data_IF_209332591810
#
_entry.id   IF_209332591810
#
_cell.length_a   1.000
_cell.length_b   1.000
_cell.length_c   1.000
_cell.angle_alpha   90.00
_cell.angle_beta   90.00
_cell.angle_gamma   90.00
#
_symmetry.space_group_name_H-M   'P 1'
#
loop_
_entity.id
_entity.type
_entity.pdbx_description
1 polymer ?
#
# COMPACT_ATOMS: atom_id res chain seq x y z
N UNK A 1 7.50 -19.29 14.85
CA UNK A 1 7.86 -18.00 13.89
C UNK A 1 7.89 -16.70 14.57
N UNK A 2 8.81 -16.29 14.25
CA UNK A 2 8.39 -14.51 14.36
C UNK A 2 7.63 -14.44 13.94
N UNK A 3 6.17 -13.17 14.32
CA UNK A 3 5.78 -12.74 13.51
C UNK A 3 5.57 -11.73 12.40
N UNK A 4 4.74 -11.84 11.49
CA UNK A 4 4.56 -10.86 10.53
C UNK A 4 4.07 -9.49 10.74
N UNK A 5 4.93 -7.97 10.36
CA UNK A 5 3.59 -7.06 11.10
C UNK A 5 3.62 -6.39 10.03
N UNK A 6 2.34 -5.74 9.95
CA UNK A 6 1.85 -5.09 9.14
C UNK A 6 1.53 -2.95 9.59
N UNK A 7 2.30 -2.73 8.95
CA UNK A 7 2.52 -1.64 9.19
C UNK A 7 1.76 -0.66 8.17
N UNK A 8 0.49 -0.29 8.60
CA UNK A 8 -0.57 0.72 7.79
C UNK A 8 -0.52 2.05 8.18
N UNK A 9 -0.43 3.02 6.94
CA UNK A 9 -0.83 4.38 6.69
C UNK A 9 -2.02 4.61 6.24
N UNK A 10 -2.72 5.73 7.45
CA UNK A 10 -3.80 6.13 6.75
C UNK A 10 -4.07 6.85 5.52
N UNK A 11 -5.48 7.24 5.05
CA UNK A 11 -5.98 8.58 4.29
C UNK A 11 -5.52 9.96 4.59
N UNK A 12 -5.42 10.72 3.61
CA UNK A 12 -5.19 11.69 3.84
C UNK A 12 -6.51 12.01 4.93
N UNK A 13 -5.67 13.15 5.84
CA UNK A 13 -6.82 13.58 7.12
C UNK A 13 -7.59 12.64 8.07
N UNK A 14 -6.91 11.13 7.64
CA UNK A 14 -7.51 10.45 9.03
C UNK A 14 -6.27 10.10 9.88
N UNK A 15 -6.06 9.61 11.19
CA UNK A 15 -5.92 9.26 12.34
C UNK A 15 -5.39 7.63 12.24
N UNK A 16 -4.37 6.98 13.30
CA UNK A 16 -4.65 5.93 13.46
C UNK A 16 -5.90 4.89 13.90
N UNK A 17 -6.51 6.10 15.16
CA UNK A 17 -7.73 5.73 15.43
C UNK A 17 -8.50 5.20 14.91
N UNK A 18 -8.95 5.44 13.42
CA UNK A 18 -10.00 5.86 12.59
C UNK A 18 -9.60 3.98 12.30
N UNK A 19 -8.08 3.68 12.10
CA UNK A 19 -8.52 1.85 11.79
C UNK A 19 -9.00 1.64 12.73
N UNK A 20 -9.19 1.77 13.90
CA UNK A 20 -9.77 0.62 15.15
C UNK A 20 -11.30 1.00 14.98
N UNK A 21 -11.42 2.65 15.20
CA UNK A 21 -12.98 2.82 14.97
C UNK A 21 -14.01 1.97 13.56
N UNK A 22 -13.10 1.45 12.67
CA UNK A 22 -13.62 1.31 11.36
C UNK A 22 -13.60 -0.37 10.96
N UNK A 23 -12.56 -0.50 12.32
CA UNK A 23 -13.08 -2.28 12.54
C UNK A 23 -11.68 -3.06 12.22
N UNK A 24 -10.54 -2.30 11.42
CA UNK A 24 -9.50 -3.25 11.00
C UNK A 24 -8.89 -3.87 12.09
N UNK A 25 -9.04 -3.81 13.49
CA UNK A 25 -8.19 -4.45 14.22
C UNK A 25 -9.07 -5.53 14.95
N UNK A 26 -10.41 -5.25 14.82
CA UNK A 26 -11.45 -6.20 15.21
C UNK A 26 -11.29 -7.06 13.97
N UNK A 27 -11.91 -6.82 12.78
CA UNK A 27 -11.22 -8.26 12.01
C UNK A 27 -10.51 -9.33 11.88
N UNK A 28 -9.14 -8.36 12.48
CA UNK A 28 -7.51 -9.12 12.31
C UNK A 28 -7.67 -10.26 13.51
N UNK A 29 -8.43 -9.72 14.30
CA UNK A 29 -8.81 -10.26 16.05
C UNK A 29 -9.52 -11.47 15.76
N UNK A 30 -10.85 -11.43 15.56
CA UNK A 30 -11.83 -11.86 15.43
C UNK A 30 -11.23 -13.33 14.20
N UNK A 31 -11.07 -13.02 13.15
CA UNK A 31 -10.20 -14.25 12.18
C UNK A 31 -8.88 -14.06 12.59
N UNK A 32 -8.42 -14.62 13.65
CA UNK A 32 -7.43 -15.11 14.21
C UNK A 32 -5.84 -15.26 13.88
N UNK A 33 -6.07 -13.76 13.07
CA UNK A 33 -4.74 -13.63 12.00
C UNK A 33 -3.22 -13.66 12.81
N UNK A 34 -2.33 -14.43 12.34
CA UNK A 34 -1.30 -14.16 13.11
C UNK A 34 -0.43 -13.01 12.18
N UNK A 35 -0.69 -12.06 12.57
CA UNK A 35 -0.54 -10.76 12.16
C UNK A 35 -0.22 -9.63 13.20
N UNK A 36 1.14 -9.00 13.67
CA UNK A 36 0.98 -7.84 14.57
C UNK A 36 0.75 -6.06 13.78
N UNK A 37 -0.49 -5.29 14.05
CA UNK A 37 -0.67 -4.48 13.23
C UNK A 37 -0.21 -3.29 14.47
N UNK A 38 0.73 -2.07 13.37
CA UNK A 38 0.98 -1.20 13.61
C UNK A 38 0.20 0.34 12.71
N UNK A 39 -0.41 0.87 13.44
CA UNK A 39 -0.97 2.43 12.89
C UNK A 39 -0.34 3.12 13.04
N UNK A 40 0.39 3.74 11.62
CA UNK A 40 0.89 4.78 11.36
C UNK A 40 1.17 6.38 11.29
N UNK A 41 1.26 7.03 12.22
CA UNK A 41 0.59 8.59 11.79
C UNK A 41 1.26 9.06 10.71
N UNK A 42 0.42 9.66 9.73
CA UNK A 42 0.58 10.10 8.76
C UNK A 42 0.63 12.11 8.62
N UNK A 43 1.62 12.75 8.87
CA UNK A 43 1.24 14.44 9.62
C UNK A 43 1.29 14.91 7.75
N UNK A 44 0.75 15.65 7.19
CA UNK A 44 0.78 16.17 5.96
C UNK A 44 1.75 16.96 6.11
N UNK A 45 2.53 17.93 7.23
CA UNK A 45 4.03 18.25 7.42
C UNK A 45 4.87 17.82 6.65
N UNK A 46 4.94 16.43 7.06
CA UNK A 46 6.06 15.61 6.68
C UNK A 46 5.81 15.17 4.99
N UNK A 47 4.84 15.72 4.58
CA UNK A 47 4.79 15.20 3.05
C UNK A 47 5.40 16.35 2.23
N UNK A 48 4.72 18.03 3.43
CA UNK A 48 5.20 19.00 2.28
C UNK A 48 6.75 19.11 2.84
N UNK A 49 7.23 19.05 3.76
CA UNK A 49 8.58 18.96 3.88
C UNK A 49 9.50 18.17 3.39
N UNK A 50 8.85 17.21 3.01
CA UNK A 50 9.70 15.59 2.36
C UNK A 50 10.22 14.71 3.02
N UNK A 51 10.28 15.06 4.81
CA UNK A 51 10.64 14.15 5.58
C UNK A 51 10.10 12.81 5.90
N UNK A 52 8.72 12.52 5.47
CA UNK A 52 8.04 11.21 5.71
C UNK A 52 8.30 10.02 5.19
N UNK A 53 9.55 9.76 4.48
CA UNK A 53 9.85 8.48 3.68
C UNK A 53 11.22 8.40 4.68
N UNK A 54 11.92 9.35 5.28
CA UNK A 54 13.01 9.61 6.44
C UNK A 54 12.31 8.89 7.56
N UNK A 55 11.15 9.72 8.04
CA UNK A 55 10.98 9.35 9.30
C UNK A 55 10.29 8.11 9.60
N UNK A 56 9.58 7.75 8.21
CA UNK A 56 9.04 6.24 8.47
C UNK A 56 9.92 5.23 8.42
N UNK A 57 11.06 5.47 7.84
CA UNK A 57 12.42 4.70 7.74
C UNK A 57 12.90 4.29 9.53
N UNK A 58 13.30 5.65 9.74
CA UNK A 58 13.90 5.98 11.24
C UNK A 58 13.18 5.65 12.11
N UNK A 59 11.73 5.72 12.13
CA UNK A 59 11.00 6.00 13.70
C UNK A 59 10.00 4.42 13.26
N UNK A 60 10.02 3.61 12.03
CA UNK A 60 8.86 3.14 12.21
C UNK A 60 9.09 1.55 11.51
N UNK A 61 9.99 1.43 10.39
CA UNK A 61 10.67 0.47 9.97
C UNK A 61 11.92 -0.27 10.16
N UNK A 62 12.55 0.62 10.60
CA UNK A 62 14.44 0.04 11.24
C UNK A 62 14.02 -0.22 12.91
N UNK A 63 12.96 0.43 13.68
CA UNK A 63 12.59 -0.33 14.87
C UNK A 63 11.89 -1.32 14.84
N UNK A 64 10.96 -1.51 13.81
CA UNK A 64 10.32 -3.09 13.64
C UNK A 64 11.36 -4.25 13.13
N UNK A 65 12.42 -3.45 12.09
CA UNK A 65 13.19 -5.00 12.07
C UNK A 65 14.17 -5.17 13.24
N UNK A 66 14.49 -4.07 13.88
CA UNK A 66 15.85 -4.02 15.14
C UNK A 66 14.78 -5.25 16.45
N UNK A 67 13.38 -5.49 16.52
CA UNK A 67 12.60 -5.65 17.29
C UNK A 67 12.57 -7.46 16.79
N UNK A 68 13.35 -8.12 15.71
CA UNK A 68 13.47 -9.39 15.64
C UNK A 68 11.85 -10.00 14.69
N UNK A 69 11.18 -9.11 13.92
CA UNK A 69 10.01 -9.66 13.24
C UNK A 69 10.30 -10.38 12.22
N UNK A 70 9.30 -11.12 11.85
CA UNK A 70 9.77 -12.69 10.97
C UNK A 70 9.28 -11.76 9.22
N UNK A 71 8.46 -10.78 8.91
CA UNK A 71 8.67 -10.37 8.51
C UNK A 71 7.79 -8.82 8.26
N UNK A 72 8.35 -8.09 7.49
CA UNK A 72 7.30 -6.36 7.64
C UNK A 72 6.34 -6.55 6.15
N UNK A 73 5.07 -6.03 6.39
CA UNK A 73 4.47 -5.52 4.99
C UNK A 73 4.24 -4.05 5.53
N UNK A 74 4.58 -3.35 4.35
CA UNK A 74 3.95 -1.92 4.30
C UNK A 74 3.03 -1.89 3.76
N UNK A 75 1.69 -0.93 4.06
CA UNK A 75 0.49 -0.49 3.33
C UNK A 75 -0.35 0.66 3.73
N UNK A 76 -1.40 0.99 3.08
CA UNK A 76 -1.96 1.78 3.50
C UNK A 76 -3.19 2.30 2.42
N UNK A 77 -4.21 3.28 3.04
CA UNK A 77 -5.01 3.51 2.36
C UNK A 77 -4.58 4.75 1.35
N UNK A 78 -5.24 5.21 0.55
CA UNK A 78 -5.01 6.58 -0.21
C UNK A 78 -4.08 7.12 -0.75
N UNK A 79 -3.67 8.68 -0.34
CA UNK A 79 -2.78 9.15 0.64
C UNK A 79 -1.26 8.04 1.47
N UNK A 80 -1.82 7.17 2.19
CA UNK A 80 -1.00 6.31 2.34
C UNK A 80 -0.36 5.29 1.95
N UNK A 81 -1.11 5.23 1.05
CA UNK A 81 -0.85 3.68 -0.16
C UNK A 81 -0.03 4.65 -0.96
N UNK A 82 0.40 5.83 -1.07
CA UNK A 82 1.41 6.74 -1.56
C UNK A 82 2.43 6.53 -1.32
N UNK A 83 2.23 6.75 -0.22
CA UNK A 83 3.56 6.84 0.53
C UNK A 83 4.43 5.39 0.84
N UNK A 84 3.30 4.67 0.65
CA UNK A 84 4.00 3.47 1.10
C UNK A 84 4.34 2.71 -0.68
N UNK A 85 4.02 2.50 -1.46
CA UNK A 85 4.68 3.03 -3.12
C UNK A 85 6.00 3.57 -2.93
N UNK A 86 6.14 4.90 -2.38
CA UNK A 86 7.34 5.82 -2.76
C UNK A 86 8.11 5.30 -1.75
N UNK A 87 8.18 4.35 -0.75
CA UNK A 87 8.87 4.33 0.65
C UNK A 87 9.28 2.85 -0.32
N UNK A 88 8.84 2.18 -0.81
CA UNK A 88 8.83 0.39 -1.38
C UNK A 88 9.96 1.05 -2.76
N UNK A 89 9.68 1.91 -3.47
CA UNK A 89 10.71 2.34 -4.35
C UNK A 89 11.82 2.62 -4.27
N UNK A 90 12.43 3.93 -3.03
CA UNK A 90 13.27 4.23 -2.41
C UNK A 90 14.39 3.37 -1.03
N UNK A 91 13.39 2.30 -0.86
CA UNK A 91 13.90 1.16 0.19
C UNK A 91 13.82 0.09 -0.09
N UNK A 92 13.63 -0.84 -1.51
CA UNK A 92 13.44 -1.72 -1.58
C UNK A 92 13.42 -3.11 -0.78
N UNK A 93 14.40 -3.26 -0.40
CA UNK A 93 15.27 -4.33 0.83
C UNK A 93 14.37 -4.12 1.97
N UNK A 94 14.20 -3.02 2.88
CA UNK A 94 13.29 -2.88 4.12
C UNK A 94 12.10 -3.47 4.06
N UNK A 95 11.69 -3.88 2.99
CA UNK A 95 9.95 -4.48 3.43
C UNK A 95 9.82 -5.94 2.43
N UNK A 96 9.03 -6.59 3.34
CA UNK A 96 9.08 -8.01 2.51
C UNK A 96 7.65 -8.13 1.73
N UNK A 97 6.87 -7.44 1.76
CA UNK A 97 5.39 -7.22 1.03
C UNK A 97 5.04 -5.74 1.04
N UNK A 98 3.76 -5.31 -0.33
CA UNK A 98 2.70 -4.45 0.26
C UNK A 98 1.45 -4.78 -0.05
N UNK A 99 0.34 -4.00 1.07
CA UNK A 99 -0.45 -3.84 1.03
C UNK A 99 -1.16 -2.54 0.68
N UNK A 100 -1.98 -2.42 -0.49
CA UNK A 100 -2.04 -0.97 -1.19
C UNK A 100 -4.02 -0.72 -0.94
N UNK A 101 -4.67 0.11 -0.36
CA UNK A 101 -5.98 -0.05 -0.82
C UNK A 101 -6.58 1.59 -1.27
N UNK A 102 -6.84 1.39 -2.53
CA UNK A 102 -7.18 2.17 -3.11
C UNK A 102 -6.41 3.79 -3.11
N UNK A 103 -4.89 2.95 -3.42
CA UNK A 103 -3.81 3.90 -3.33
C UNK A 103 -3.92 5.65 -4.29
N UNK A 104 -3.92 6.70 -3.91
CA UNK A 104 -3.57 7.85 -4.35
C UNK A 104 -1.87 7.22 -5.56
N UNK A 105 -2.36 7.30 -7.08
CA UNK A 105 -0.96 7.20 -8.21
C UNK A 105 -0.78 8.51 -8.86
N UNK A 106 -1.29 9.77 -7.99
CA UNK A 106 -0.33 10.84 -8.64
C UNK A 106 -1.11 11.47 -9.31
N UNK A 107 -1.21 12.76 -9.77
CA UNK A 107 -2.26 13.62 -10.29
C UNK A 107 -2.56 13.17 -11.86
N UNK A 108 -3.26 14.45 -12.90
CA UNK A 108 -3.42 14.27 -13.84
C UNK A 108 -2.61 14.12 -14.97
N UNK A 109 -1.63 15.20 -14.83
CA UNK A 109 -0.55 15.15 -15.57
C UNK A 109 0.12 13.88 -15.90
N UNK A 110 0.63 13.35 -14.61
CA UNK A 110 1.37 12.15 -14.36
C UNK A 110 0.52 10.77 -14.93
N UNK A 111 -1.04 10.77 -14.77
CA UNK A 111 -1.63 9.64 -15.38
C UNK A 111 -2.06 9.89 -16.86
N UNK A 112 -2.35 11.22 -16.94
CA UNK A 112 -2.85 11.06 -17.86
C UNK A 112 -1.32 11.18 -19.55
N UNK A 113 -0.24 11.18 -18.55
CA UNK A 113 0.98 10.96 -19.37
C UNK A 113 1.19 9.63 -19.81
N UNK A 114 1.01 8.47 -19.02
CA UNK A 114 0.99 7.28 -18.88
C UNK A 114 -0.21 6.44 -20.06
N UNK A 115 -1.38 6.91 -19.87
CA UNK A 115 -2.13 7.01 -20.19
C UNK A 115 -2.19 6.87 -22.24
N UNK A 116 -1.77 8.52 -22.61
CA UNK A 116 -1.55 8.79 -23.50
C UNK A 116 -0.20 7.90 -24.39
N UNK A 117 0.80 7.11 -23.33
CA UNK A 117 1.49 6.18 -23.90
C UNK A 117 0.95 4.71 -24.16
N UNK A 118 -0.46 4.92 -24.01
CA UNK A 118 -1.14 3.83 -24.31
C UNK A 118 -0.85 2.91 -23.13
N UNK A 119 -0.64 2.69 -21.68
CA UNK A 119 -0.38 2.34 -20.45
C UNK A 119 1.04 2.23 -20.01
N UNK A 120 1.31 1.46 -18.78
CA UNK A 120 2.53 1.80 -17.77
C UNK A 120 3.69 0.95 -18.71
N UNK A 121 3.21 -0.42 -19.39
CA UNK A 121 3.88 -1.02 -19.76
C UNK A 121 4.63 -0.36 -21.67
N UNK A 122 4.08 0.85 -22.42
CA UNK A 122 4.25 1.25 -23.13
C UNK A 122 5.31 3.11 -22.61
N UNK A 123 4.70 3.07 -21.45
CA UNK A 123 5.65 4.39 -20.78
C UNK A 123 6.70 3.82 -20.97
N UNK A 124 7.40 5.07 -20.98
CA UNK A 124 9.00 5.12 -21.07
C UNK A 124 9.06 6.85 -20.22
N UNK A 125 9.19 6.89 -18.80
CA UNK A 125 9.88 7.90 -18.48
C UNK A 125 11.26 8.64 -18.95
N UNK A 126 11.65 9.40 -18.93
CA UNK A 126 13.15 10.29 -19.07
C UNK A 126 13.73 10.08 -17.63
N UNK A 127 14.64 10.64 -17.83
CA UNK A 127 15.48 11.27 -16.29
C UNK A 127 14.49 11.61 -15.19
N UNK A 128 14.34 11.14 -14.36
CA UNK A 128 13.42 11.83 -13.39
C UNK A 128 14.05 12.50 -12.17
N UNK A 129 13.75 13.46 -11.64
CA UNK A 129 14.56 14.03 -10.74
C UNK A 129 14.27 13.11 -9.60
N UNK A 130 14.81 13.79 -8.35
CA UNK A 130 14.79 12.80 -6.94
C UNK A 130 13.74 12.99 -6.31
N UNK A 131 12.70 13.96 -6.55
CA UNK A 131 11.72 14.75 -5.86
C UNK A 131 10.59 14.27 -6.70
N UNK A 132 10.06 13.89 -7.93
CA UNK A 132 9.40 13.10 -8.60
C UNK A 132 8.65 11.80 -7.98
N UNK A 133 8.26 12.14 -6.68
CA UNK A 133 7.87 10.91 -6.27
C UNK A 133 6.91 10.04 -6.98
N UNK A 134 5.87 11.35 -7.73
CA UNK A 134 4.88 10.23 -8.24
C UNK A 134 5.23 9.76 -9.71
N UNK A 135 5.93 9.96 -10.29
CA UNK A 135 6.42 8.96 -11.84
C UNK A 135 7.41 8.64 -11.28
N UNK A 136 8.29 8.59 -10.57
CA UNK A 136 8.81 6.93 -9.71
C UNK A 136 8.59 6.37 -9.45
N UNK A 137 6.74 6.48 -8.40
CA UNK A 137 6.05 4.89 -8.40
C UNK A 137 5.58 4.30 -9.16
N UNK A 138 5.17 5.46 -10.52
CA UNK A 138 4.76 4.75 -11.53
C UNK A 138 6.20 4.01 -12.28
N UNK A 139 7.39 3.87 -12.49
CA UNK A 139 8.54 3.32 -12.73
C UNK A 139 8.47 2.39 -11.97
N UNK A 140 8.43 2.16 -10.41
CA UNK A 140 8.51 1.26 -9.51
C UNK A 140 7.40 0.19 -9.72
N UNK A 141 6.03 0.67 -10.30
CA UNK A 141 5.28 -0.15 -10.58
C UNK A 141 5.48 -1.17 -11.94
N UNK A 142 5.68 -0.68 -12.99
CA UNK A 142 6.52 -0.61 -14.29
C UNK A 142 7.27 -2.20 -14.08
N UNK A 143 7.97 -1.97 -13.20
CA UNK A 143 9.38 -3.20 -12.25
C UNK A 143 8.50 -4.54 -11.85
N UNK A 144 7.28 -4.46 -11.07
CA UNK A 144 6.85 -5.34 -10.30
C UNK A 144 6.63 -6.48 -10.79
N UNK A 145 6.74 -7.11 -12.29
CA UNK A 145 6.43 -8.45 -12.78
C UNK A 145 8.07 -8.95 -12.50
N UNK A 146 8.76 -8.79 -12.70
CA UNK A 146 10.05 -9.06 -12.11
C UNK A 146 10.31 -8.77 -11.07
N UNK A 147 9.87 -8.53 -9.64
CA UNK A 147 10.20 -8.60 -8.65
C UNK A 147 9.60 -9.43 -7.87
N UNK A 148 10.33 -10.34 -6.80
CA UNK A 148 9.78 -11.32 -5.80
C UNK A 148 9.20 -11.05 -4.79
N UNK A 149 9.53 -9.60 -4.51
CA UNK A 149 8.47 -8.67 -3.56
C UNK A 149 6.87 -8.81 -3.29
N UNK A 150 5.90 -9.61 -3.12
CA UNK A 150 4.82 -9.46 -3.04
C UNK A 150 4.09 -8.29 -2.48
N UNK A 151 3.08 -7.96 -3.79
CA UNK A 151 2.03 -6.67 -3.80
C UNK A 151 0.67 -6.65 -4.22
N UNK A 152 -0.07 -6.86 -3.00
CA UNK A 152 -1.42 -6.27 -3.21
C UNK A 152 -2.22 -5.09 -3.20
N UNK A 153 -3.15 -5.15 -4.19
CA UNK A 153 -4.00 -3.71 -4.93
C UNK A 153 -5.10 -4.26 -4.98
N UNK A 154 -5.70 -3.32 -4.15
CA UNK A 154 -6.93 -3.37 -3.42
C UNK A 154 -8.10 -1.96 -3.64
N UNK A 155 -9.17 -1.85 -4.59
CA UNK A 155 -10.05 -0.87 -5.02
C UNK A 155 -11.17 -0.88 -4.78
N UNK A 156 -12.36 -0.07 -4.63
CA UNK A 156 -13.68 -0.11 -4.98
C UNK A 156 -13.74 0.21 -6.53
N UNK A 157 -14.94 -0.34 -7.47
CA UNK A 157 -14.88 -0.43 -8.62
C UNK A 157 -15.36 1.30 -9.41
N UNK A 158 -16.10 1.40 -8.30
CA UNK A 158 -16.54 3.25 -8.68
C UNK A 158 -15.52 4.63 -7.84
N UNK A 159 -14.41 3.62 -7.33
CA UNK A 159 -13.91 4.65 -6.73
C UNK A 159 -13.17 6.08 -7.78
N UNK A 160 -13.16 6.93 -7.20
CA UNK A 160 -13.12 8.12 -8.14
C UNK A 160 -11.39 8.32 -8.80
N UNK A 161 -10.82 7.34 -8.43
CA UNK A 161 -9.80 7.12 -9.00
C UNK A 161 -9.26 5.47 -9.77
N UNK A 162 -10.80 5.18 -9.74
CA UNK A 162 -10.62 3.73 -10.20
C UNK A 162 -9.81 3.46 -11.91
N UNK A 163 -9.89 4.60 -11.92
CA UNK A 163 -8.86 4.75 -13.82
C UNK A 163 -7.51 4.39 -13.43
N UNK A 164 -6.86 5.20 -12.43
CA UNK A 164 -5.61 4.72 -12.39
C UNK A 164 -5.11 3.42 -11.60
N UNK A 165 -6.23 2.98 -10.85
CA UNK A 165 -6.26 1.64 -10.20
C UNK A 165 -6.16 0.22 -10.93
N UNK A 166 -7.03 0.85 -12.25
CA UNK A 166 -7.10 -0.17 -12.97
C UNK A 166 -5.89 0.11 -14.24
N UNK A 167 -5.19 1.11 -14.45
CA UNK A 167 -3.77 1.05 -14.92
C UNK A 167 -2.88 0.76 -14.10
N UNK A 168 -2.61 0.80 -12.52
CA UNK A 168 -1.85 -0.31 -12.09
C UNK A 168 -1.93 -1.74 -12.10
N UNK A 169 -3.40 -2.22 -12.15
CA UNK A 169 -3.62 -3.45 -12.18
C UNK A 169 -3.16 -4.28 -13.21
N UNK A 170 -3.30 -3.59 -14.43
CA UNK A 170 -2.58 -3.96 -15.58
C UNK A 170 -1.10 -4.28 -15.62
N UNK A 171 -0.50 -3.67 -14.82
CA UNK A 171 1.37 -4.20 -14.08
C UNK A 171 1.04 -4.87 -13.90
N UNK A 172 0.50 -5.46 -12.84
CA UNK A 172 0.53 -6.55 -12.09
C UNK A 172 -0.08 -7.54 -12.21
N UNK A 173 -0.26 -9.05 -11.36
CA UNK A 173 -0.67 -10.47 -11.61
C UNK A 173 -1.77 -10.40 -11.36
N UNK A 174 -2.97 -11.17 -11.81
CA UNK A 174 -4.05 -10.42 -11.90
C UNK A 174 -4.74 -11.83 -9.87
N UNK A 175 -4.20 -12.53 -9.50
CA UNK A 175 -4.27 -12.91 -8.27
C UNK A 175 -3.39 -11.64 -7.16
N UNK A 176 -2.82 -10.54 -7.28
CA UNK A 176 -2.17 -9.14 -6.42
C UNK A 176 -3.80 -8.03 -6.62
N UNK A 177 -4.44 -8.67 -7.25
CA UNK A 177 -5.64 -7.21 -7.50
C UNK A 177 -6.99 -8.02 -6.97
N UNK A 178 -7.33 -6.82 -6.28
CA UNK A 178 -8.89 -7.11 -5.48
C UNK A 178 -9.54 -6.00 -6.24
N UNK A 179 -10.79 -6.70 -6.46
CA UNK A 179 -11.64 -5.67 -7.08
C UNK A 179 -13.25 -6.14 -6.40
N UNK A 180 -13.66 -4.53 -5.73
CA UNK A 180 -15.06 -5.06 -4.80
C UNK A 180 -15.91 -3.57 -5.22
N UNK A 181 -16.97 -3.85 -4.98
CA UNK A 181 -17.89 -3.11 -5.46
C UNK A 181 -18.08 -1.87 -4.62
N UNK A 182 -18.46 -0.34 -5.03
CA UNK A 182 -18.40 0.60 -3.94
C UNK A 182 -17.00 1.79 -4.00
N UNK A 183 -17.17 2.77 -3.64
CA UNK A 183 -16.18 4.13 -3.93
C UNK A 183 -14.76 3.98 -3.02
N UNK A 184 -14.61 5.62 -2.69
CA UNK A 184 -13.57 5.67 -1.90
C UNK A 184 -13.79 6.09 -0.47
N UNK A 185 -14.01 5.01 0.08
CA UNK A 185 -14.54 5.17 1.49
C UNK A 185 -14.50 4.07 2.01
N UNK A 186 -14.37 4.01 3.35
CA UNK A 186 -14.17 3.34 4.68
C UNK A 186 -14.70 1.84 4.86
N UNK A 187 -16.34 1.75 4.48
CA UNK A 187 -16.12 -0.12 4.21
C UNK A 187 -16.11 -0.27 2.84
N UNK A 188 -15.44 0.24 1.76
CA UNK A 188 -14.82 -0.16 0.86
C UNK A 188 -13.55 -1.30 1.04
N UNK A 189 -12.68 -0.39 2.07
CA UNK A 189 -11.28 -0.33 2.39
C UNK A 189 -11.63 -1.40 3.63
N UNK A 190 -12.42 -1.15 4.34
CA UNK A 190 -12.36 -2.62 5.15
C UNK A 190 -13.01 -4.08 4.79
N UNK A 191 -14.07 -4.00 3.66
CA UNK A 191 -14.04 -5.05 2.70
C UNK A 191 -13.21 -5.94 2.22
N UNK A 192 -12.04 -4.62 1.81
CA UNK A 192 -10.29 -5.29 1.18
C UNK A 192 -9.49 -5.73 2.13
N UNK A 193 -9.63 -4.91 2.95
CA UNK A 193 -8.91 -5.55 4.06
C UNK A 193 -9.12 -7.08 4.57
N UNK A 194 -10.13 -7.43 4.77
CA UNK A 194 -10.61 -8.82 4.94
C UNK A 194 -10.41 -9.47 3.91
N UNK A 195 -10.16 -9.18 2.24
CA UNK A 195 -9.97 -9.97 1.43
C UNK A 195 -8.68 -10.02 1.74
N UNK A 196 -7.90 -9.05 1.41
CA UNK A 196 -6.44 -9.25 2.19
C UNK A 196 -5.93 -10.27 2.78
N UNK A 197 -6.65 -9.78 3.94
CA UNK A 197 -6.41 -10.90 5.10
C UNK A 197 -6.24 -12.36 5.23
N UNK A 198 -7.71 -12.54 4.83
CA UNK A 198 -7.97 -13.93 4.22
C UNK A 198 -6.62 -14.66 3.01
N UNK A 199 -6.74 -14.16 2.01
CA UNK A 199 -5.66 -14.25 1.06
C UNK A 199 -4.59 -14.30 1.33
N UNK A 200 -4.16 -13.42 2.59
CA UNK A 200 -2.25 -13.53 2.36
C UNK A 200 -1.61 -14.74 3.75
N UNK A 201 -2.98 -14.27 4.74
CA UNK A 201 -2.79 -14.60 6.34
C UNK A 201 -3.35 -15.24 6.79
N UNK A 202 -4.26 -16.51 6.24
CA UNK A 202 -4.80 -17.62 6.43
C UNK A 202 -4.96 -17.77 8.15
N UNK A 203 -5.95 -17.95 9.03
CA UNK A 203 -6.37 -18.10 9.99
C UNK A 203 -5.23 -19.31 10.44
N UNK A 204 -4.68 -19.42 11.30
CA UNK A 204 -3.74 -20.72 12.04
C UNK A 204 -4.83 -21.79 12.58
N UNK A 205 -4.78 -22.98 11.85
CA UNK A 205 -5.10 -24.37 12.15
C UNK A 205 -5.29 -24.09 13.74
N UNK A 206 -6.26 -24.29 14.67
CA UNK A 206 -6.46 -24.76 15.73
C UNK A 206 -5.81 -26.16 16.16
N UNK A 207 -4.51 -25.77 16.82
CA UNK A 207 -3.94 -27.17 17.19
C UNK A 207 -4.49 -27.36 18.20
N UNK A 208 -5.55 -28.73 17.85
CA UNK A 208 -6.17 -29.37 18.75
C UNK A 208 -5.89 -30.16 20.05
#
# INVERSE_FOLDING_TARGET
MAPTRLLLLPAAYAAPEDFLREGFVRTARERRRPVDLVFVELKMQHLTDRTILRRLRHEVVLPARALGCGSIWLGGISLGGFVALAYAERYPQEIDGLCLFAPYLGNHMVTGEIERANGVHEWTPGELAEDDDERRIWRYIKGQRARLSPLHLGYGREDRFAASHRMMASALAPESVDVVPGGHEWPVWLRLWENFLAARFPASAATI
#
